data_IF_674247119580
#
_entry.id   IF_674247119580
#
_cell.length_a   1.000
_cell.length_b   1.000
_cell.length_c   1.000
_cell.angle_alpha   90.00
_cell.angle_beta   90.00
_cell.angle_gamma   90.00
#
_symmetry.space_group_name_H-M   'P 1'
#
loop_
_entity.id
_entity.type
_entity.pdbx_description
1 polymer ?
#
# COMPACT_ATOMS: atom_id res chain seq x y z
N UNK A 1 -49.28 3.12 35.53
CA UNK A 1 -48.76 1.71 34.43
C UNK A 1 -48.65 2.20 32.82
N UNK A 2 -47.31 3.17 33.12
CA UNK A 2 -47.43 3.82 31.58
C UNK A 2 -46.59 2.55 30.89
N UNK A 3 -46.49 3.13 29.65
CA UNK A 3 -45.63 2.00 28.39
C UNK A 3 -44.94 3.25 28.28
N UNK A 4 -43.20 3.01 28.21
CA UNK A 4 -42.42 3.40 28.04
C UNK A 4 -41.95 3.64 26.45
N UNK A 5 -42.07 4.42 25.70
CA UNK A 5 -41.60 5.06 24.59
C UNK A 5 -39.87 4.47 24.75
N UNK A 6 -39.45 3.80 23.51
CA UNK A 6 -38.57 3.35 22.93
C UNK A 6 -38.05 4.49 22.19
N UNK A 7 -36.27 4.83 22.14
CA UNK A 7 -35.88 5.54 21.34
C UNK A 7 -35.22 4.79 20.19
N UNK A 8 -35.71 5.62 18.92
CA UNK A 8 -35.51 5.10 18.02
C UNK A 8 -34.00 4.84 17.49
N UNK A 9 -33.07 4.18 17.16
CA UNK A 9 -31.62 4.38 16.76
C UNK A 9 -31.68 5.31 15.45
N UNK A 10 -30.46 6.39 15.54
CA UNK A 10 -30.02 7.20 15.02
C UNK A 10 -29.85 6.81 13.48
N UNK A 11 -30.09 7.26 12.11
CA UNK A 11 -30.28 6.97 10.93
C UNK A 11 -28.67 6.90 10.71
N UNK A 12 -27.78 6.19 10.05
CA UNK A 12 -26.30 6.38 9.68
C UNK A 12 -26.57 6.82 8.67
N UNK A 13 -25.74 8.59 8.79
CA UNK A 13 -25.64 9.71 7.84
C UNK A 13 -24.68 9.06 6.59
N UNK A 14 -24.88 8.96 5.57
CA UNK A 14 -24.37 8.26 4.54
C UNK A 14 -22.84 9.64 4.47
N UNK A 15 -21.57 8.61 4.55
CA UNK A 15 -20.58 8.98 4.28
C UNK A 15 -20.16 9.30 2.86
N UNK A 16 -20.20 10.53 2.92
CA UNK A 16 -19.73 11.18 1.82
C UNK A 16 -18.81 11.19 1.82
N UNK A 17 -18.06 9.74 0.63
CA UNK A 17 -17.12 9.64 -0.14
C UNK A 17 -16.10 10.68 -0.21
N UNK A 18 -15.49 11.26 -0.03
CA UNK A 18 -14.68 12.15 -0.29
C UNK A 18 -13.51 11.53 -1.70
N UNK A 19 -13.85 11.60 -2.80
CA UNK A 19 -13.17 11.08 -3.81
C UNK A 19 -11.87 12.19 -4.25
N UNK A 20 -10.60 12.22 -3.04
CA UNK A 20 -9.55 12.60 -3.50
C UNK A 20 -9.32 11.87 -4.67
N UNK A 21 -7.96 12.50 -5.83
CA UNK A 21 -8.06 12.33 -6.74
C UNK A 21 -7.42 10.87 -7.11
N UNK A 22 -8.32 10.42 -8.25
CA UNK A 22 -8.28 9.10 -8.79
C UNK A 22 -7.09 8.38 -8.89
N UNK A 23 -6.56 7.70 -7.99
CA UNK A 23 -5.63 6.35 -7.57
C UNK A 23 -6.36 5.39 -8.13
N UNK A 24 -5.39 4.56 -9.10
CA UNK A 24 -5.42 3.49 -9.31
C UNK A 24 -6.16 2.52 -8.44
N UNK A 25 -7.34 1.61 -8.43
CA UNK A 25 -7.22 0.45 -7.42
C UNK A 25 -7.03 -1.24 -8.00
N UNK A 26 -6.90 -2.26 -6.96
CA UNK A 26 -7.10 -3.45 -7.36
C UNK A 26 -7.75 -3.58 -8.31
N UNK A 27 -9.48 -3.05 -7.97
CA UNK A 27 -10.47 -3.50 -8.93
C UNK A 27 -10.20 -3.18 -10.55
N UNK A 28 -9.28 -2.26 -10.95
CA UNK A 28 -9.50 -1.51 -12.08
C UNK A 28 -8.59 -2.82 -12.96
N UNK A 29 -7.66 -3.18 -12.20
CA UNK A 29 -6.03 -4.42 -12.34
C UNK A 29 -6.76 -5.97 -12.11
N UNK A 30 -7.36 -5.83 -11.39
CA UNK A 30 -7.93 -7.49 -10.73
C UNK A 30 -6.51 -7.70 -9.82
N UNK A 31 -6.89 -9.01 -9.23
CA UNK A 31 -5.72 -9.59 -8.12
C UNK A 31 -4.82 -10.56 -8.16
N UNK A 32 -5.08 -11.09 -9.79
CA UNK A 32 -3.49 -12.07 -10.64
C UNK A 32 -2.64 -12.13 -10.58
N UNK A 33 -2.27 -10.81 -11.55
CA UNK A 33 -1.37 -9.81 -11.35
C UNK A 33 -0.30 -9.55 -10.35
N UNK A 34 -1.30 -8.77 -9.26
CA UNK A 34 -0.54 -8.50 -8.00
C UNK A 34 0.18 -9.92 -7.22
N UNK A 35 -0.61 -11.10 -7.15
CA UNK A 35 -0.64 -12.16 -6.42
C UNK A 35 0.70 -12.87 -7.08
N UNK A 36 0.75 -12.80 -8.28
CA UNK A 36 1.77 -13.59 -8.73
C UNK A 36 3.29 -12.71 -8.54
N UNK A 37 3.11 -11.48 -8.31
CA UNK A 37 4.37 -10.49 -8.26
C UNK A 37 4.78 -10.75 -6.89
N UNK A 38 4.00 -10.63 -5.63
CA UNK A 38 4.22 -10.93 -4.40
C UNK A 38 4.50 -12.26 -3.95
N UNK A 39 3.92 -13.29 -4.73
CA UNK A 39 4.54 -14.47 -4.88
C UNK A 39 6.31 -14.66 -5.19
N UNK A 40 6.46 -14.15 -5.86
CA UNK A 40 7.56 -13.92 -6.58
C UNK A 40 8.71 -13.85 -5.52
N UNK A 41 8.39 -12.55 -5.02
CA UNK A 41 8.94 -12.55 -3.18
C UNK A 41 8.68 -13.26 -1.96
N UNK A 42 8.04 -14.07 -2.25
CA UNK A 42 7.67 -15.30 -1.13
C UNK A 42 6.84 -14.55 -0.08
N UNK A 43 5.58 -13.50 -0.42
CA UNK A 43 4.47 -13.25 0.00
C UNK A 43 3.65 -13.69 -0.21
N UNK A 44 2.53 -13.26 0.34
CA UNK A 44 1.49 -13.89 0.25
C UNK A 44 0.28 -12.40 0.30
N UNK A 45 -0.80 -12.50 -1.34
CA UNK A 45 -1.45 -11.53 -0.86
C UNK A 45 -3.13 -12.33 -0.58
N UNK A 46 -4.06 -11.65 0.38
CA UNK A 46 -5.22 -12.35 1.22
C UNK A 46 -5.85 -10.98 0.61
N UNK A 47 -7.21 -11.29 -0.02
CA UNK A 47 -8.15 -10.55 -0.28
C UNK A 47 -9.37 -10.46 1.02
N UNK A 48 -9.53 -9.01 0.91
CA UNK A 48 -10.47 -8.61 1.88
C UNK A 48 -12.03 -8.71 1.61
N UNK A 49 -13.02 -8.93 2.30
CA UNK A 49 -14.40 -8.86 1.60
C UNK A 49 -14.52 -7.29 1.77
N UNK A 50 -15.47 -6.56 0.94
CA UNK A 50 -15.76 -5.08 0.90
C UNK A 50 -16.65 -4.73 2.02
N UNK A 51 -16.43 -4.07 2.75
CA UNK A 51 -16.74 -3.34 3.71
C UNK A 51 -16.37 -3.96 5.53
N UNK A 52 -15.27 -4.86 5.20
CA UNK A 52 -14.82 -5.48 6.73
C UNK A 52 -13.26 -4.13 6.41
N UNK A 53 -12.94 -4.49 7.70
CA UNK A 53 -11.74 -3.77 7.99
C UNK A 53 -10.54 -4.54 7.36
N UNK A 54 -9.40 -3.94 6.88
CA UNK A 54 -8.27 -4.42 6.58
C UNK A 54 -6.89 -4.87 7.57
N UNK A 55 -6.96 -6.09 8.02
CA UNK A 55 -5.71 -6.44 8.96
C UNK A 55 -4.62 -5.78 8.60
N UNK A 56 -4.05 -5.27 9.90
CA UNK A 56 -2.72 -4.99 9.42
C UNK A 56 -2.63 -3.59 8.75
N UNK A 57 -3.91 -3.28 8.35
CA UNK A 57 -3.61 -1.73 7.81
C UNK A 57 -3.07 -0.81 8.99
N UNK A 58 -2.37 0.72 8.62
CA UNK A 58 -1.78 1.58 9.33
C UNK A 58 -2.84 2.69 9.84
N UNK A 59 -3.54 3.34 8.72
CA UNK A 59 -4.71 4.31 8.60
C UNK A 59 -6.00 3.63 8.54
N UNK A 60 -6.07 2.65 8.17
CA UNK A 60 -7.72 2.09 7.78
C UNK A 60 -7.86 1.88 6.59
N UNK A 61 -9.41 2.53 6.67
CA UNK A 61 -10.30 2.44 5.58
C UNK A 61 -9.69 1.71 3.91
N UNK A 62 -8.76 2.10 3.15
CA UNK A 62 -8.71 1.22 1.57
C UNK A 62 -6.80 0.63 1.87
N UNK A 63 -6.59 1.54 2.53
CA UNK A 63 -5.24 1.02 2.49
C UNK A 63 -5.10 -0.20 3.08
N UNK A 64 -3.95 -1.06 2.00
CA UNK A 64 -3.18 -2.29 2.05
C UNK A 64 -3.28 -2.65 3.95
N UNK A 65 -2.80 -3.73 4.50
CA UNK A 65 -2.43 -4.09 5.55
C UNK A 65 -1.68 -4.54 5.58
N UNK A 66 -0.25 -5.33 6.47
CA UNK A 66 0.52 -6.15 6.59
C UNK A 66 0.33 -6.77 7.79
N UNK A 67 0.58 -8.30 8.02
CA UNK A 67 0.78 -9.37 8.90
C UNK A 67 2.30 -10.35 8.69
N UNK A 68 2.81 -10.45 9.28
CA UNK A 68 4.03 -11.37 8.78
C UNK A 68 4.59 -11.07 7.36
N UNK A 69 4.29 -12.27 6.72
CA UNK A 69 4.30 -12.03 5.73
C UNK A 69 3.24 -11.71 4.06
N UNK A 70 2.06 -11.77 4.96
CA UNK A 70 0.90 -11.74 4.37
C UNK A 70 0.77 -9.67 4.06
N UNK A 71 0.22 -9.76 2.66
CA UNK A 71 -0.35 -8.07 2.39
C UNK A 71 -1.83 -8.93 2.24
N UNK A 72 -3.00 -8.03 3.32
CA UNK A 72 -3.98 -7.81 2.86
C UNK A 72 -4.73 -6.44 2.25
N UNK A 73 -5.56 -7.02 1.14
CA UNK A 73 -6.13 -5.60 0.23
C UNK A 73 -7.60 -6.19 -0.04
N UNK A 74 -8.37 -4.86 -0.20
CA UNK A 74 -9.75 -5.34 -0.47
C UNK A 74 -9.62 -4.66 -2.37
N UNK A 75 -11.12 -4.69 -2.56
CA UNK A 75 -11.15 -4.28 -4.08
C UNK A 75 -10.93 -2.56 -4.10
N UNK A 76 -11.17 -1.95 -3.14
CA UNK A 76 -11.25 -0.27 -3.27
C UNK A 76 -9.27 0.08 -2.77
N UNK A 77 -8.50 -1.14 -2.37
CA UNK A 77 -7.40 -0.93 -2.55
C UNK A 77 -6.62 -0.27 -3.18
N UNK A 78 -6.03 0.82 -2.97
CA UNK A 78 -4.72 1.69 -4.22
C UNK A 78 -3.90 0.39 -4.59
N UNK A 79 -2.97 0.72 -5.73
CA UNK A 79 -2.35 -0.32 -6.16
C UNK A 79 -1.13 0.18 -5.38
N UNK A 80 -0.72 1.73 -5.33
CA UNK A 80 0.31 2.05 -5.00
C UNK A 80 1.01 1.90 -2.92
N UNK A 81 -0.95 1.51 -2.37
CA UNK A 81 -0.86 1.44 -0.79
C UNK A 81 -0.38 -0.43 -1.19
N UNK A 82 -1.19 -1.08 -2.15
CA UNK A 82 -0.95 -2.68 -2.10
C UNK A 82 1.19 -2.69 -2.31
N UNK A 83 1.80 -1.95 -3.30
CA UNK A 83 3.32 -2.42 -2.94
C UNK A 83 4.03 -1.80 -2.61
N UNK A 84 3.59 -0.10 -1.59
CA UNK A 84 4.13 -0.03 -0.54
C UNK A 84 4.50 -1.37 0.75
N UNK A 85 2.95 -1.67 1.07
CA UNK A 85 3.35 -2.56 2.33
C UNK A 85 4.05 -3.73 1.83
N UNK A 86 3.97 -4.26 0.33
CA UNK A 86 4.60 -5.43 0.04
C UNK A 86 6.19 -5.26 -0.30
N UNK A 87 6.58 -3.93 -0.27
CA UNK A 87 7.72 -3.25 -0.18
C UNK A 87 8.86 -3.06 1.33
N UNK A 88 7.70 -3.09 2.02
CA UNK A 88 8.16 -2.96 3.60
C UNK A 88 8.75 -4.07 3.88
N UNK A 89 8.18 -5.30 3.40
CA UNK A 89 8.25 -6.96 3.57
C UNK A 89 9.39 -6.91 2.69
N UNK A 90 9.89 -7.11 1.92
CA UNK A 90 10.61 -7.00 0.47
C UNK A 90 12.17 -6.42 0.87
N UNK A 91 12.59 -5.00 1.47
CA UNK A 91 13.22 -4.51 1.83
C UNK A 91 14.36 -5.13 2.80
N UNK A 92 13.01 -5.37 3.85
CA UNK A 92 13.77 -6.14 5.08
C UNK A 92 14.41 -7.47 4.38
N UNK A 93 15.67 -7.80 5.71
CA UNK A 93 15.67 -9.26 5.63
C UNK A 93 14.65 -10.56 5.79
N UNK A 94 14.59 -11.50 5.54
CA UNK A 94 12.96 -12.36 5.48
C UNK A 94 13.21 -13.15 7.02
N UNK A 95 13.96 -13.01 7.89
CA UNK A 95 13.68 -13.36 8.81
C UNK A 95 13.15 -12.40 10.28
N UNK A 96 12.92 -11.03 9.70
CA UNK A 96 12.27 -10.19 10.46
C UNK A 96 10.62 -9.87 9.90
N UNK A 97 10.27 -10.47 8.02
CA UNK A 97 9.42 -10.63 7.87
C UNK A 97 7.85 -11.09 8.66
N UNK A 98 8.90 -12.22 9.31
CA UNK A 98 7.74 -12.81 10.07
C UNK A 98 7.04 -12.59 11.63
N UNK A 99 7.80 -11.18 12.13
CA UNK A 99 7.53 -10.48 13.51
C UNK A 99 7.01 -9.38 12.65
N UNK A 100 6.92 -9.01 11.71
CA UNK A 100 6.18 -7.80 11.38
C UNK A 100 4.55 -7.91 11.84
N UNK A 101 4.02 -6.99 12.27
CA UNK A 101 2.28 -6.38 12.94
C UNK A 101 2.23 -5.09 12.40
N UNK A 102 1.66 -4.44 11.03
CA UNK A 102 1.09 -3.53 10.75
C UNK A 102 2.44 -2.62 10.71
N UNK A 103 2.98 -1.96 11.69
CA UNK A 103 4.45 -1.23 11.41
C UNK A 103 5.74 -2.08 10.92
N UNK A 104 5.92 -1.96 10.30
CA UNK A 104 7.21 -2.45 9.14
C UNK A 104 8.75 -1.77 9.28
N UNK A 105 8.66 -0.76 9.71
CA UNK A 105 9.95 -0.18 10.04
C UNK A 105 9.97 1.48 10.77
N UNK A 106 10.94 1.82 11.35
CA UNK A 106 11.39 3.51 11.84
C UNK A 106 11.96 3.86 10.95
N UNK A 107 12.76 2.98 10.32
CA UNK A 107 14.30 3.50 9.33
C UNK A 107 14.31 4.42 7.68
N UNK A 108 13.98 5.82 8.31
CA UNK A 108 14.20 6.67 6.96
C UNK A 108 14.67 6.16 5.48
N UNK A 109 15.92 5.05 5.82
CA UNK A 109 16.60 4.33 4.78
C UNK A 109 15.78 2.91 3.97
N UNK A 110 15.41 2.00 5.01
CA UNK A 110 14.23 1.23 3.96
C UNK A 110 12.93 1.57 3.92
N UNK A 111 12.54 3.17 4.25
CA UNK A 111 11.15 3.61 4.27
C UNK A 111 11.49 4.22 2.79
N UNK A 112 12.74 5.30 1.98
CA UNK A 112 13.22 5.51 0.92
C UNK A 112 13.15 4.46 0.03
N UNK A 113 14.03 3.06 0.49
CA UNK A 113 13.69 1.97 -0.58
C UNK A 113 12.64 1.23 -1.05
N UNK A 114 11.42 1.48 0.05
CA UNK A 114 10.48 0.62 -0.11
C UNK A 114 9.91 1.71 -1.30
N UNK A 115 9.98 3.35 -0.94
CA UNK A 115 9.43 4.20 -2.00
C UNK A 115 10.08 4.00 -3.24
N UNK A 116 10.92 3.61 -3.49
CA UNK A 116 12.07 3.21 -4.79
C UNK A 116 11.54 2.16 -5.47
N UNK A 117 11.35 0.75 -4.52
CA UNK A 117 11.02 -0.06 -5.07
C UNK A 117 9.65 -0.55 -5.53
N UNK A 118 8.60 0.22 -4.48
CA UNK A 118 7.37 -0.03 -5.27
C UNK A 118 6.84 1.00 -6.94
N UNK A 119 7.76 1.97 -6.72
CA UNK A 119 7.61 2.53 -8.38
C UNK A 119 8.79 1.41 -9.49
N UNK A 120 9.55 0.99 -8.95
CA UNK A 120 10.48 -0.03 -10.17
C UNK A 120 9.69 -1.42 -10.02
N UNK A 121 8.59 -1.78 -8.96
CA UNK A 121 7.80 -2.81 -9.42
C UNK A 121 6.47 -2.40 -9.90
N UNK A 122 6.07 -1.41 -9.92
CA UNK A 122 4.65 -0.95 -10.89
C UNK A 122 5.27 -1.43 -12.10
N UNK A 123 6.01 -1.76 -13.23
CA UNK A 123 6.23 -1.99 -14.28
C UNK A 123 6.35 -2.77 -14.66
N UNK A 124 6.35 -3.82 -13.51
CA UNK A 124 6.21 -5.45 -13.99
C UNK A 124 4.55 -5.84 -13.58
N UNK A 125 3.52 -4.76 -13.26
CA UNK A 125 1.94 -4.77 -13.00
C UNK A 125 1.41 -4.40 -14.65
N UNK A 126 0.49 -5.13 -15.19
CA UNK A 126 -0.22 -4.89 -16.87
C UNK A 126 -1.26 -3.16 -16.32
N UNK A 127 -0.98 -2.48 -16.72
CA UNK A 127 -1.60 -1.42 -16.95
C UNK A 127 -1.06 -0.90 -15.73
N UNK A 128 -0.63 -0.62 -15.45
CA UNK A 128 0.52 0.36 -13.85
C UNK A 128 1.35 0.86 -14.26
N UNK A 129 2.62 1.03 -14.78
CA UNK A 129 3.51 1.20 -14.80
C UNK A 129 4.11 2.44 -14.16
N UNK A 130 5.53 2.80 -13.83
CA UNK A 130 6.34 3.11 -13.13
C UNK A 130 5.85 5.08 -13.07
N UNK A 131 5.47 5.60 -13.87
CA UNK A 131 4.36 7.12 -14.33
C UNK A 131 3.49 7.27 -14.03
N UNK A 132 2.05 6.49 -13.77
CA UNK A 132 1.11 6.22 -12.90
C UNK A 132 1.29 5.72 -11.73
N UNK A 133 1.91 5.55 -10.99
CA UNK A 133 2.28 4.90 -10.05
C UNK A 133 3.30 6.22 -8.66
N UNK A 134 3.69 6.89 -9.75
CA UNK A 134 4.29 8.40 -9.17
C UNK A 134 3.09 9.33 -9.36
N UNK A 135 2.43 9.22 -9.84
CA UNK A 135 1.57 10.50 -10.11
C UNK A 135 0.11 9.79 -9.02
N UNK A 136 0.13 8.86 -8.86
CA UNK A 136 -0.87 8.08 -7.81
C UNK A 136 -0.29 8.76 -6.62
N UNK A 137 0.96 7.98 -6.30
CA UNK A 137 1.56 8.41 -4.94
C UNK A 137 1.46 10.24 -4.57
N UNK A 138 1.63 10.81 -5.39
CA UNK A 138 1.59 12.66 -4.91
C UNK A 138 0.53 12.63 -4.91
N UNK A 139 -0.50 11.90 -5.68
CA UNK A 139 -2.35 12.08 -5.52
C UNK A 139 -2.65 12.03 -3.78
N UNK A 140 -2.03 10.85 -3.46
CA UNK A 140 -2.54 10.30 -2.26
C UNK A 140 -1.72 10.95 -0.99
N UNK A 141 -0.74 11.90 -1.43
CA UNK A 141 -0.06 12.57 -0.34
C UNK A 141 1.31 12.12 -0.12
N UNK A 142 1.96 11.69 -0.90
CA UNK A 142 3.32 11.42 -0.50
C UNK A 142 4.36 13.20 -0.81
N UNK A 143 5.44 12.89 0.26
CA UNK A 143 6.25 14.07 0.45
C UNK A 143 7.62 13.79 -0.14
N UNK A 144 8.12 14.02 -1.33
CA UNK A 144 9.56 14.15 -1.08
C UNK A 144 10.23 15.26 -1.04
N UNK A 145 11.65 15.50 -1.04
CA UNK A 145 12.41 16.68 -0.65
C UNK A 145 12.36 17.86 -2.40
N UNK A 146 11.75 17.22 -3.52
CA UNK A 146 11.76 17.65 -4.78
C UNK A 146 10.84 17.89 -5.18
N UNK A 147 9.30 17.72 -3.55
CA UNK A 147 8.02 18.06 -4.65
C UNK A 147 7.39 17.50 -5.13
N UNK A 148 7.96 16.12 -5.22
CA UNK A 148 7.18 15.16 -6.04
C UNK A 148 7.68 13.82 -6.43
N UNK A 149 7.24 12.61 -6.34
CA UNK A 149 7.71 11.32 -6.21
C UNK A 149 8.63 11.24 -7.60
N UNK A 150 8.06 11.90 -8.69
CA UNK A 150 9.28 11.77 -9.94
C UNK A 150 10.31 12.56 -9.95
N UNK A 151 10.11 13.45 -9.10
CA UNK A 151 11.65 14.24 -9.39
C UNK A 151 12.43 13.94 -8.06
N UNK A 152 12.16 13.56 -7.07
CA UNK A 152 12.59 12.53 -6.43
C UNK A 152 13.60 11.20 -7.05
N UNK A 153 12.57 10.58 -7.57
CA UNK A 153 12.99 9.03 -8.10
C UNK A 153 14.16 9.19 -9.40
N UNK A 154 13.99 10.21 -10.18
CA UNK A 154 14.94 10.24 -11.22
C UNK A 154 16.18 11.51 -10.73
N UNK A 155 16.09 12.19 -9.81
CA UNK A 155 17.27 13.28 -9.10
C UNK A 155 18.00 13.20 -7.76
N UNK A 156 17.15 12.27 -6.87
CA UNK A 156 17.67 12.41 -5.78
C UNK A 156 17.14 10.88 -4.93
N UNK A 157 16.78 9.77 -5.49
CA UNK A 157 16.86 8.29 -5.26
C UNK A 157 17.95 7.40 -5.10
N UNK A 158 19.21 8.32 -5.03
CA UNK A 158 20.74 7.25 -5.15
C UNK A 158 20.73 6.12 -4.15
N UNK A 159 20.45 6.80 -2.64
CA UNK A 159 20.72 6.22 -1.39
C UNK A 159 19.81 5.14 -0.88
N UNK A 160 18.54 5.23 -1.81
CA UNK A 160 17.38 4.00 -2.11
C UNK A 160 18.33 2.78 -3.01
N UNK A 161 18.20 3.48 -4.01
CA UNK A 161 18.82 2.31 -5.06
C UNK A 161 19.83 1.41 -4.40
N UNK A 162 20.76 2.43 -4.01
CA UNK A 162 22.59 1.71 -3.40
C UNK A 162 21.85 0.57 -2.04
N UNK A 163 20.87 0.95 -1.36
CA UNK A 163 20.35 0.51 -0.82
C UNK A 163 19.81 -0.70 -0.96
N UNK A 164 18.76 -0.83 -1.87
CA UNK A 164 18.75 -1.96 -3.12
C UNK A 164 19.44 -2.82 -3.65
N UNK A 165 20.41 -2.28 -4.02
CA UNK A 165 21.60 -2.94 -4.86
C UNK A 165 22.20 -3.62 -4.03
N UNK A 166 22.33 -3.34 -2.70
CA UNK A 166 23.32 -3.99 -1.57
C UNK A 166 22.25 -5.55 -1.16
N UNK A 167 21.26 -5.24 -1.12
CA UNK A 167 20.45 -6.57 -1.27
C UNK A 167 19.99 -7.13 -2.59
N UNK A 168 20.63 -6.84 -3.75
CA UNK A 168 20.29 -7.42 -4.63
C UNK A 168 19.05 -7.11 -5.25
N UNK A 169 18.08 -6.68 -4.84
CA UNK A 169 16.68 -6.04 -5.43
C UNK A 169 16.62 -5.08 -6.45
N UNK A 170 15.62 -5.02 -7.60
CA UNK A 170 15.79 -4.55 -8.59
C UNK A 170 16.19 -2.94 -8.52
#
# INVERSE_FOLDING_TARGET
MAPGDTPAAPAQAGAVVVSGADVLRLADIGFEAPTALLAGYGLVLETVPGGQPIPGSYWGECEAGLVGTTVYARADTPVHSLLHEACHLIVMPPERRALVHTDATDSVAEEDATCCLQILLADRLPGVGSQRLMADMDAWGYTFRLGSARAWFENDAEDARAFLAARALP
#
